data_IF_895978536151
#
_entry.id   IF_895978536151
#
_cell.length_a   1.000
_cell.length_b   1.000
_cell.length_c   1.000
_cell.angle_alpha   90.00
_cell.angle_beta   90.00
_cell.angle_gamma   90.00
#
_symmetry.space_group_name_H-M   'P 1'
#
loop_
_entity.id
_entity.type
_entity.pdbx_description
1 polymer ?
#
# COMPACT_ATOMS: atom_id res chain seq x y z
N UNK A 1 -2.98 -21.85 19.96
CA UNK A 1 -3.46 -22.69 17.56
C UNK A 1 -3.65 -21.34 17.08
N UNK A 2 -2.64 -20.84 16.21
CA UNK A 2 -3.37 -19.62 15.35
C UNK A 2 -4.56 -20.89 14.13
N UNK A 3 -5.98 -19.88 14.17
CA UNK A 3 -6.47 -20.24 12.94
C UNK A 3 -6.11 -19.75 11.66
N UNK A 4 -6.89 -20.95 10.79
CA UNK A 4 -7.27 -20.55 9.72
C UNK A 4 -7.74 -19.24 9.57
N UNK A 5 -6.92 -18.48 8.79
CA UNK A 5 -7.31 -17.30 8.14
C UNK A 5 -8.49 -17.23 7.11
N UNK A 6 -9.68 -16.92 7.15
CA UNK A 6 -10.60 -16.85 6.31
C UNK A 6 -10.07 -15.96 4.74
N UNK A 7 -10.77 -16.83 3.74
CA UNK A 7 -10.43 -15.64 2.70
C UNK A 7 -11.67 -15.13 2.09
N UNK A 8 -12.16 -13.74 1.27
CA UNK A 8 -13.04 -13.70 1.07
C UNK A 8 -12.90 -12.33 -0.79
N UNK A 9 -13.15 -12.70 -1.60
CA UNK A 9 -13.40 -11.74 -2.82
C UNK A 9 -14.69 -10.33 -2.71
N UNK A 10 -13.86 -9.46 -2.33
CA UNK A 10 -15.10 -8.79 -2.18
C UNK A 10 -14.95 -7.52 -3.46
N UNK A 11 -15.81 -7.28 -4.37
CA UNK A 11 -16.04 -6.37 -5.57
C UNK A 11 -15.05 -5.29 -5.58
N UNK A 12 -15.33 -4.67 -4.33
CA UNK A 12 -15.04 -2.63 -4.42
C UNK A 12 -15.76 -2.82 -2.53
N UNK A 13 -15.46 -1.44 -2.49
CA UNK A 13 -16.15 -0.58 -1.05
C UNK A 13 -15.72 0.54 -1.54
N UNK A 14 -17.31 0.88 -1.16
CA UNK A 14 -17.65 2.50 -1.48
C UNK A 14 -17.66 3.25 0.10
N UNK A 15 -17.78 4.66 0.64
CA UNK A 15 -17.81 5.66 1.19
C UNK A 15 -19.04 5.31 1.73
N UNK A 16 -19.99 5.04 3.07
CA UNK A 16 -20.60 5.23 3.78
C UNK A 16 -21.46 6.52 3.29
N UNK A 17 -22.47 6.73 2.85
CA UNK A 17 -23.33 7.56 2.28
C UNK A 17 -24.02 8.05 4.35
N UNK A 18 -23.11 8.83 4.68
CA UNK A 18 -23.31 9.47 5.81
C UNK A 18 -22.78 10.91 6.04
N UNK A 19 -23.64 11.57 6.41
CA UNK A 19 -23.26 12.94 6.96
C UNK A 19 -21.87 13.31 7.51
N UNK A 20 -20.96 13.85 7.79
CA UNK A 20 -19.80 14.28 8.25
C UNK A 20 -20.10 14.32 9.96
N UNK A 21 -21.55 15.24 10.32
CA UNK A 21 -21.88 14.65 11.67
C UNK A 21 -22.19 13.68 11.71
N UNK A 22 -23.39 12.92 11.58
CA UNK A 22 -23.39 10.76 11.46
C UNK A 22 -22.20 10.58 11.74
N UNK A 23 -21.15 10.24 10.36
CA UNK A 23 -19.56 9.67 11.00
C UNK A 23 -19.70 10.05 12.33
N UNK A 24 -18.87 11.76 13.09
CA UNK A 24 -18.76 12.06 13.74
C UNK A 24 -19.40 11.11 15.21
N UNK A 25 -20.64 11.28 15.15
CA UNK A 25 -21.52 10.73 16.23
C UNK A 25 -21.31 8.90 16.71
N UNK A 26 -21.02 8.51 15.26
CA UNK A 26 -21.01 7.17 15.22
C UNK A 26 -19.45 6.77 16.01
N UNK A 27 -18.54 7.39 16.03
CA UNK A 27 -17.25 7.30 16.54
C UNK A 27 -17.56 7.55 17.96
N UNK A 28 -18.22 8.95 18.47
CA UNK A 28 -18.76 9.22 19.92
C UNK A 28 -19.24 8.10 20.06
N UNK A 29 -19.99 7.60 19.87
CA UNK A 29 -21.19 6.71 20.45
C UNK A 29 -20.68 5.26 20.76
N UNK A 30 -19.38 5.04 19.99
CA UNK A 30 -18.01 4.00 20.01
C UNK A 30 -17.23 4.34 21.27
N UNK A 31 -17.02 5.29 21.84
CA UNK A 31 -16.02 5.96 23.13
C UNK A 31 -17.02 5.79 24.07
N UNK A 32 -18.44 6.70 24.06
CA UNK A 32 -19.53 6.82 24.84
C UNK A 32 -19.90 5.38 25.96
N UNK A 33 -19.88 3.93 24.82
CA UNK A 33 -19.91 2.70 24.56
C UNK A 33 -18.53 2.28 25.20
N UNK A 34 -17.83 3.12 26.09
CA UNK A 34 -16.53 2.61 26.38
C UNK A 34 -15.04 1.52 25.63
N UNK A 35 -15.50 2.03 24.36
CA UNK A 35 -14.73 1.61 23.17
C UNK A 35 -13.73 2.42 24.00
N UNK A 36 -11.87 1.91 23.23
CA UNK A 36 -11.15 2.53 23.59
C UNK A 36 -9.66 2.85 22.69
N UNK A 37 -9.39 3.98 22.47
CA UNK A 37 -8.64 5.12 22.11
C UNK A 37 -7.18 4.72 21.75
N UNK A 38 -6.52 4.50 20.66
CA UNK A 38 -5.31 3.99 21.07
C UNK A 38 -4.05 4.77 20.10
N UNK A 39 -3.96 6.07 20.17
CA UNK A 39 -2.80 6.53 19.20
C UNK A 39 -1.06 5.92 19.94
N UNK A 40 -0.28 6.23 18.52
CA UNK A 40 0.80 5.87 19.11
C UNK A 40 1.95 6.48 19.18
N UNK A 41 1.89 8.03 19.02
CA UNK A 41 2.74 9.44 18.75
C UNK A 41 2.37 9.95 20.16
N UNK A 42 2.63 11.38 20.12
CA UNK A 42 2.46 11.93 21.36
C UNK A 42 1.02 12.10 21.64
N UNK A 43 -0.08 12.01 20.91
CA UNK A 43 -1.49 11.28 21.68
C UNK A 43 -2.00 10.72 22.38
N UNK A 44 -0.34 9.80 22.68
CA UNK A 44 -0.92 8.30 23.50
C UNK A 44 -1.46 8.45 24.74
N UNK A 45 -1.03 9.60 25.29
CA UNK A 45 -1.52 10.15 26.62
C UNK A 45 -2.74 10.79 26.92
N UNK A 46 -3.21 11.13 25.73
CA UNK A 46 -4.66 11.42 26.26
C UNK A 46 -5.02 11.68 24.17
N UNK A 47 -5.58 10.23 23.60
CA UNK A 47 -5.68 10.04 22.33
C UNK A 47 -6.98 11.00 21.81
N UNK A 48 -8.13 11.15 22.81
CA UNK A 48 -9.51 11.76 22.62
C UNK A 48 -9.34 13.01 22.16
N UNK A 49 -8.12 13.88 22.23
CA UNK A 49 -7.61 15.56 22.22
C UNK A 49 -7.50 15.10 20.95
N UNK A 50 -7.58 14.19 19.85
CA UNK A 50 -7.31 14.63 18.62
C UNK A 50 -8.64 15.06 18.12
N UNK A 51 -9.68 14.39 18.62
CA UNK A 51 -10.94 14.89 17.84
C UNK A 51 -11.40 16.67 18.43
N UNK A 52 -11.24 17.06 19.68
CA UNK A 52 -10.89 18.46 19.77
C UNK A 52 -10.21 19.18 18.93
N UNK A 53 -9.14 18.55 18.20
CA UNK A 53 -7.98 19.62 17.96
C UNK A 53 -8.45 19.45 16.37
N UNK A 54 -9.08 19.11 15.69
CA UNK A 54 -9.82 18.92 14.56
C UNK A 54 -9.86 17.48 13.64
N UNK A 55 -9.04 16.51 14.51
CA UNK A 55 -9.34 15.43 13.65
C UNK A 55 -10.32 14.62 13.67
N UNK A 56 -11.72 15.30 13.87
CA UNK A 56 -13.17 14.67 13.95
C UNK A 56 -13.35 13.78 12.84
N UNK A 57 -13.70 12.66 12.18
CA UNK A 57 -13.59 12.25 11.25
C UNK A 57 -15.22 12.60 10.22
N UNK A 58 -14.72 12.56 8.98
CA UNK A 58 -15.78 12.79 8.40
C UNK A 58 -16.44 11.78 7.26
N UNK A 59 -15.77 10.77 7.12
CA UNK A 59 -15.44 9.32 6.16
C UNK A 59 -15.84 8.68 6.79
N UNK A 60 -16.80 7.30 6.59
CA UNK A 60 -16.54 6.25 6.84
C UNK A 60 -16.37 4.89 5.54
N UNK A 61 -16.13 3.84 6.46
CA UNK A 61 -15.51 2.80 5.21
C UNK A 61 -15.30 1.35 6.31
N UNK A 62 -16.20 0.85 5.32
CA UNK A 62 -15.88 -0.96 6.45
C UNK A 62 -15.77 -2.15 5.57
N UNK A 63 -14.80 -2.43 5.73
CA UNK A 63 -13.86 -3.48 5.33
C UNK A 63 -13.52 -4.89 6.18
N UNK A 64 -14.18 -6.28 5.85
CA UNK A 64 -13.67 -7.51 6.64
C UNK A 64 -14.24 -7.15 8.40
N UNK A 65 -15.06 -6.12 8.43
CA UNK A 65 -15.27 -6.26 9.80
C UNK A 65 -14.79 -5.52 10.93
N UNK A 66 -13.71 -4.32 9.84
CA UNK A 66 -13.12 -3.30 10.36
C UNK A 66 -13.84 -2.26 9.71
N UNK A 67 -14.48 -1.57 10.71
CA UNK A 67 -14.62 0.17 10.28
C UNK A 67 -13.75 0.77 10.32
N UNK A 68 -13.36 1.68 9.38
CA UNK A 68 -12.08 3.34 9.17
C UNK A 68 -13.53 4.03 8.98
N UNK A 69 -12.40 5.18 10.05
CA UNK A 69 -13.38 6.79 10.03
C UNK A 69 -12.48 7.57 9.64
N UNK A 70 -12.26 8.25 8.75
CA UNK A 70 -11.66 8.91 7.80
C UNK A 70 -11.66 10.85 8.17
N UNK A 71 -11.06 11.39 7.95
CA UNK A 71 -10.60 12.75 8.47
C UNK A 71 -11.07 13.14 6.81
N UNK A 72 -11.50 14.38 6.71
CA UNK A 72 -10.98 15.32 5.37
C UNK A 72 -9.42 14.84 5.14
N UNK A 73 -8.74 15.17 3.67
CA UNK A 73 -7.50 15.02 3.13
C UNK A 73 -6.45 16.12 3.35
N UNK A 74 -5.56 16.02 4.30
CA UNK A 74 -4.13 16.90 4.95
C UNK A 74 -3.12 16.76 4.42
N UNK A 75 -2.00 17.81 4.20
CA UNK A 75 -0.91 17.65 3.63
C UNK A 75 -0.09 18.17 4.33
N UNK A 76 1.40 18.18 3.74
CA UNK A 76 2.42 18.82 4.09
C UNK A 76 3.54 18.98 3.07
N UNK A 77 4.78 19.48 3.44
CA UNK A 77 5.43 19.17 1.94
C UNK A 77 6.11 17.73 1.94
N UNK A 78 5.94 16.93 2.31
CA UNK A 78 6.69 15.74 2.29
C UNK A 78 5.37 14.52 1.69
N UNK A 79 4.02 14.71 2.03
CA UNK A 79 3.30 13.99 1.86
C UNK A 79 1.41 14.63 2.08
N UNK A 80 0.68 13.91 1.20
CA UNK A 80 -0.49 13.87 1.34
C UNK A 80 -1.21 12.20 1.89
N UNK A 81 -2.24 12.92 3.22
CA UNK A 81 -2.42 11.88 4.18
C UNK A 81 -3.71 12.19 4.75
N UNK A 82 -4.79 11.01 5.39
CA UNK A 82 -5.52 10.92 6.53
C UNK A 82 -5.69 10.27 7.32
N UNK A 83 -6.14 11.17 8.17
CA UNK A 83 -6.05 10.35 10.07
C UNK A 83 -7.08 9.55 10.09
N UNK A 84 -6.81 8.54 10.13
CA UNK A 84 -7.88 7.08 10.39
C UNK A 84 -7.73 6.55 11.43
N UNK A 85 -9.16 6.20 11.90
CA UNK A 85 -9.44 5.98 13.19
C UNK A 85 -9.61 3.93 12.48
N UNK A 86 -8.94 2.89 12.60
CA UNK A 86 -9.00 1.78 12.81
C UNK A 86 -9.63 1.32 13.99
N UNK A 87 -10.62 0.76 13.75
CA UNK A 87 -11.83 0.19 14.69
C UNK A 87 -12.02 -1.38 14.30
N UNK A 88 -12.14 -1.55 15.14
CA UNK A 88 -11.61 -3.32 15.49
C UNK A 88 -12.23 -3.62 17.04
N UNK A 89 -12.46 -5.44 17.08
CA UNK A 89 -12.97 -5.82 18.27
C UNK A 89 -11.91 -6.51 18.52
N UNK A 90 -11.14 -6.24 19.63
CA UNK A 90 -10.32 -7.10 20.28
C UNK A 90 -9.99 -8.92 20.83
N UNK A 91 -9.47 -9.22 19.91
CA UNK A 91 -9.85 -10.68 20.25
C UNK A 91 -9.53 -11.10 21.71
N UNK A 92 -8.38 -10.18 22.29
CA UNK A 92 -8.10 -10.74 23.67
C UNK A 92 -8.61 -10.49 24.63
N UNK A 93 -9.18 -8.86 24.64
CA UNK A 93 -10.46 -8.19 25.59
C UNK A 93 -11.56 -8.70 25.59
N UNK A 94 -12.00 -8.81 24.00
CA UNK A 94 -13.52 -8.67 23.37
C UNK A 94 -14.04 -7.07 22.89
N UNK A 95 -13.12 -6.29 23.74
CA UNK A 95 -13.40 -4.90 23.48
C UNK A 95 -13.86 -4.51 22.39
N UNK A 96 -13.77 -3.07 21.64
CA UNK A 96 -13.98 -2.31 20.81
C UNK A 96 -12.79 -1.59 21.19
N UNK A 97 -12.07 -1.45 20.52
CA UNK A 97 -10.47 -0.64 20.41
C UNK A 97 -10.50 0.15 18.59
N UNK A 98 -10.11 1.70 19.38
CA UNK A 98 -10.09 2.58 18.02
C UNK A 98 -8.15 2.96 18.12
N UNK A 99 -7.61 2.81 17.02
CA UNK A 99 -6.28 2.62 16.36
C UNK A 99 -6.18 4.06 15.72
N UNK A 100 -5.94 5.13 15.43
CA UNK A 100 -5.56 6.50 15.27
C UNK A 100 -4.44 5.81 14.10
N UNK A 101 -4.32 6.34 13.11
CA UNK A 101 -3.45 6.14 12.26
C UNK A 101 -3.11 6.92 10.67
N UNK A 102 -1.68 7.17 10.39
CA UNK A 102 -1.76 8.31 8.77
C UNK A 102 -2.13 6.93 7.63
N UNK A 103 -2.75 7.39 6.93
CA UNK A 103 -3.75 6.81 5.67
C UNK A 103 -2.57 7.40 4.81
N UNK A 104 -1.63 7.27 4.37
CA UNK A 104 -1.02 8.23 3.00
C UNK A 104 -1.00 7.84 1.73
N UNK A 105 -1.09 8.62 0.68
CA UNK A 105 -0.25 8.07 -1.03
C UNK A 105 1.16 8.69 -1.15
N UNK A 106 1.69 7.89 -1.99
CA UNK A 106 3.19 8.67 -2.34
C UNK A 106 3.08 8.12 -3.99
N UNK A 107 3.98 8.42 -4.47
CA UNK A 107 4.07 8.56 -5.98
C UNK A 107 3.85 6.87 -6.83
N UNK A 108 4.10 5.83 -5.59
CA UNK A 108 3.28 4.52 -6.00
C UNK A 108 1.69 4.49 -6.38
N UNK A 109 1.17 5.81 -6.45
CA UNK A 109 -0.04 5.99 -6.50
C UNK A 109 -1.15 4.89 -5.53
N UNK A 110 -0.41 4.40 -4.51
CA UNK A 110 -1.12 3.53 -3.71
C UNK A 110 -1.49 3.42 -2.04
N UNK A 111 -2.26 4.15 -2.04
CA UNK A 111 -3.15 4.29 -0.29
C UNK A 111 -2.14 3.27 0.56
N UNK A 112 -1.32 3.53 1.27
CA UNK A 112 -0.51 2.91 2.54
C UNK A 112 -0.71 3.55 4.13
N UNK A 113 -0.46 2.72 4.93
CA UNK A 113 -0.62 2.99 6.14
C UNK A 113 1.06 3.28 6.91
N UNK A 114 1.22 4.05 6.94
CA UNK A 114 2.47 4.63 8.00
C UNK A 114 2.77 3.69 9.29
N UNK A 115 3.78 3.15 9.17
CA UNK A 115 3.90 2.22 10.52
C UNK A 115 4.65 3.10 11.86
N UNK A 116 5.17 4.33 11.36
CA UNK A 116 6.36 5.29 11.62
C UNK A 116 6.57 6.45 11.70
N UNK A 117 7.04 7.67 12.02
CA UNK A 117 7.69 8.89 11.40
C UNK A 117 9.29 9.05 11.79
N UNK A 118 10.42 9.30 10.89
CA UNK A 118 11.57 9.56 11.36
C UNK A 118 11.73 10.93 11.28
N UNK A 119 11.80 12.01 12.04
CA UNK A 119 11.40 13.52 11.93
C UNK A 119 12.88 14.03 13.37
N UNK A 120 13.77 14.21 12.61
CA UNK A 120 14.89 15.06 13.50
C UNK A 120 15.49 15.92 12.55
N UNK A 121 16.99 16.54 13.17
CA UNK A 121 17.70 17.49 12.54
C UNK A 121 18.19 16.73 10.99
N UNK A 122 17.61 16.91 10.25
CA UNK A 122 18.13 16.53 8.61
C UNK A 122 17.49 15.64 8.18
N UNK A 123 16.65 14.36 8.68
CA UNK A 123 16.03 13.42 8.48
C UNK A 123 14.40 14.17 8.21
N UNK A 124 13.38 13.71 7.50
CA UNK A 124 12.46 13.50 7.54
C UNK A 124 12.23 12.02 6.46
N UNK A 125 11.45 11.24 7.35
CA UNK A 125 10.86 9.73 6.41
C UNK A 125 9.85 9.15 7.23
N UNK A 126 8.75 8.69 6.53
CA UNK A 126 7.52 7.89 7.03
C UNK A 126 8.21 6.34 6.71
N UNK A 127 7.96 5.91 7.87
CA UNK A 127 8.44 4.25 8.21
C UNK A 127 7.50 3.54 7.21
N UNK A 128 8.51 3.16 5.84
CA UNK A 128 7.93 2.35 4.75
C UNK A 128 6.87 1.13 4.78
N UNK A 129 7.43 -0.49 5.91
CA UNK A 129 7.03 -1.72 6.07
C UNK A 129 8.03 -2.51 6.75
N UNK A 130 7.71 -3.57 7.03
CA UNK A 130 8.38 -4.60 7.35
C UNK A 130 9.98 -4.69 6.82
N UNK A 131 10.62 -5.54 7.70
CA UNK A 131 12.08 -5.83 7.31
C UNK A 131 12.46 -7.45 6.41
N UNK A 132 13.01 -7.42 5.44
CA UNK A 132 14.05 -9.26 5.04
C UNK A 132 15.10 -9.13 4.98
N UNK A 133 15.79 -9.82 5.66
CA UNK A 133 16.92 -9.72 5.07
C UNK A 133 17.40 -10.60 3.31
N UNK A 134 18.28 -10.02 3.10
CA UNK A 134 18.31 -10.25 1.82
C UNK A 134 20.52 -10.76 1.64
N UNK A 135 20.61 -12.07 1.07
CA UNK A 135 21.94 -11.88 0.34
C UNK A 135 22.68 -11.19 -0.25
N UNK A 136 23.55 -10.54 -0.58
CA UNK A 136 24.27 -9.36 -1.52
C UNK A 136 25.12 -9.64 -1.51
N UNK A 137 26.48 -9.96 -2.78
CA UNK A 137 28.08 -10.39 -2.40
C UNK A 137 28.54 -10.90 -1.42
N UNK A 138 27.91 -12.04 -0.60
CA UNK A 138 28.36 -12.87 0.46
C UNK A 138 27.88 -12.14 1.87
N UNK A 139 27.56 -10.68 1.96
CA UNK A 139 27.00 -10.15 3.08
C UNK A 139 25.15 -9.89 2.76
N UNK A 140 24.85 -10.23 4.44
CA UNK A 140 23.77 -10.09 4.70
C UNK A 140 23.11 -8.35 5.23
N UNK A 141 22.01 -8.43 4.50
CA UNK A 141 21.68 -6.69 3.78
C UNK A 141 20.03 -6.66 4.46
N UNK A 142 19.75 -5.56 5.39
CA UNK A 142 18.26 -5.60 5.53
C UNK A 142 17.26 -4.27 4.70
N UNK A 143 16.32 -5.00 4.00
CA UNK A 143 15.34 -4.65 3.37
C UNK A 143 14.17 -3.64 3.60
N UNK A 144 13.70 -2.82 3.27
CA UNK A 144 12.59 -2.59 3.79
C UNK A 144 11.60 -3.23 2.94
N UNK A 145 10.59 -3.77 3.54
CA UNK A 145 9.81 -4.55 2.33
C UNK A 145 7.86 -3.38 2.39
N UNK A 146 8.35 -2.07 1.76
CA UNK A 146 7.53 -1.31 1.18
C UNK A 146 6.05 -1.78 1.49
N UNK A 147 5.78 -2.95 0.57
CA UNK A 147 4.56 -3.14 0.25
C UNK A 147 3.28 -3.83 1.36
N UNK A 148 4.49 -3.64 2.48
CA UNK A 148 3.45 -4.76 3.90
C UNK A 148 3.07 -3.33 4.82
N UNK A 149 2.87 -1.93 3.97
CA UNK A 149 2.10 -0.68 4.36
C UNK A 149 0.97 -0.84 3.24
N UNK A 150 0.77 -1.66 1.92
CA UNK A 150 -0.27 -1.11 1.49
C UNK A 150 -1.68 -1.39 2.17
N UNK A 151 -2.51 -0.56 1.74
CA UNK A 151 -3.79 -1.04 2.12
C UNK A 151 -4.68 -1.95 1.72
N UNK A 152 -5.66 -2.52 1.67
CA UNK A 152 -6.28 -3.63 0.88
C UNK A 152 -6.86 -2.87 -0.03
N UNK A 153 -6.36 -4.06 -1.61
CA UNK A 153 -6.80 -2.81 -2.92
C UNK A 153 -8.32 -2.99 -3.00
N UNK A 154 -9.44 -3.84 -2.26
CA UNK A 154 -10.86 -3.36 -2.37
C UNK A 154 -10.95 -2.07 -1.27
N UNK A 155 -10.28 -1.52 -0.76
CA UNK A 155 -10.29 0.08 -0.26
C UNK A 155 -9.99 1.13 -0.74
N UNK A 156 -8.97 0.97 -1.76
CA UNK A 156 -7.95 1.93 -2.52
C UNK A 156 -9.07 2.81 -3.48
N UNK A 157 -9.92 2.54 -4.31
CA UNK A 157 -11.12 3.43 -4.55
C UNK A 157 -11.97 4.30 -3.49
N UNK A 158 -12.54 3.56 -2.16
CA UNK A 158 -12.88 4.27 -1.74
C UNK A 158 -12.38 5.73 -1.17
N UNK A 159 -11.17 5.05 -0.85
CA UNK A 159 -10.07 6.56 -0.51
C UNK A 159 -9.51 7.57 -1.45
N UNK A 160 -9.36 7.04 -2.48
CA UNK A 160 -9.61 8.15 -4.12
C UNK A 160 -11.12 8.72 -3.69
N UNK A 161 -11.94 7.83 -3.65
CA UNK A 161 -13.26 9.16 -3.21
C UNK A 161 -13.21 10.11 -2.29
N UNK A 162 -12.82 9.79 -1.19
CA UNK A 162 -12.35 10.41 -0.07
C UNK A 162 -11.61 11.66 -0.81
N UNK A 163 -10.28 11.32 -0.90
CA UNK A 163 -9.18 12.11 -1.46
C UNK A 163 -9.85 13.28 -2.27
N UNK A 164 -10.75 13.18 -2.63
CA UNK A 164 -11.71 14.11 -3.98
C UNK A 164 -12.82 14.80 -3.58
N UNK A 165 -13.18 14.46 -2.18
CA UNK A 165 -14.21 14.98 -1.52
C UNK A 165 -14.30 16.56 -1.37
N UNK A 166 -12.94 16.96 -0.81
CA UNK A 166 -12.01 18.10 -0.20
C UNK A 166 -10.76 18.19 -0.53
N UNK A 167 -10.71 19.94 -0.29
CA UNK A 167 -9.46 20.12 -0.92
C UNK A 167 -8.28 19.81 0.68
N UNK A 168 -7.05 19.19 -0.14
CA UNK A 168 -6.42 18.88 1.31
C UNK A 168 -5.97 20.28 2.14
N UNK A 169 -5.70 19.91 3.53
CA UNK A 169 -5.40 21.14 4.32
C UNK A 169 -4.22 21.39 4.69
N UNK A 170 -3.17 21.99 5.02
CA UNK A 170 -2.02 21.86 5.17
C UNK A 170 -2.16 21.42 6.81
N UNK A 171 -1.14 20.69 7.18
CA UNK A 171 -1.04 20.08 8.83
C UNK A 171 -0.01 19.46 8.85
N UNK A 172 0.87 19.72 9.38
CA UNK A 172 2.40 19.50 10.02
C UNK A 172 2.55 18.48 11.44
N UNK A 173 1.63 18.68 12.45
CA UNK A 173 1.56 18.43 13.51
C UNK A 173 0.82 16.89 13.71
N UNK A 174 -0.32 16.94 12.89
CA UNK A 174 -1.19 15.33 12.71
C UNK A 174 0.11 14.33 12.45
N UNK A 175 1.08 14.04 11.84
CA UNK A 175 1.92 13.14 12.15
C UNK A 175 2.72 13.00 13.26
N UNK A 176 3.03 13.83 14.05
CA UNK A 176 3.84 13.71 15.27
C UNK A 176 2.78 13.13 16.47
N UNK A 177 1.09 13.33 16.33
CA UNK A 177 0.59 13.39 17.55
C UNK A 177 -0.10 11.73 17.04
N UNK A 178 -0.06 11.15 15.53
CA UNK A 178 -0.63 10.41 15.53
C UNK A 178 0.61 8.74 15.78
N UNK A 179 1.61 9.38 14.80
CA UNK A 179 2.93 8.28 14.57
C UNK A 179 3.97 8.42 15.67
N UNK A 180 4.44 7.12 16.06
CA UNK A 180 5.82 7.24 16.72
C UNK A 180 6.54 7.85 16.04
N UNK A 181 7.36 9.03 16.46
CA UNK A 181 8.53 9.28 16.14
C UNK A 181 9.57 8.51 16.29
N UNK A 182 10.60 7.76 15.66
CA UNK A 182 11.47 6.77 15.57
C UNK A 182 13.21 7.93 15.71
N UNK A 183 14.34 7.04 16.13
CA UNK A 183 15.40 7.47 15.45
C UNK A 183 15.74 6.96 14.10
N UNK A 184 16.96 8.37 13.97
CA UNK A 184 17.77 7.90 12.50
C UNK A 184 18.09 6.79 12.17
N UNK A 185 18.59 5.65 12.91
CA UNK A 185 18.84 4.76 12.90
C UNK A 185 18.15 3.40 12.75
N UNK A 186 16.50 3.08 12.82
CA UNK A 186 15.84 2.84 13.13
C UNK A 186 15.25 2.29 11.46
N UNK A 187 15.83 1.26 11.60
CA UNK A 187 14.99 0.34 10.03
C UNK A 187 13.18 -0.11 10.13
N UNK A 188 13.56 -0.96 11.07
CA UNK A 188 12.69 -2.41 11.31
C UNK A 188 11.45 -1.08 12.00
N UNK A 189 9.75 -1.62 11.59
CA UNK A 189 8.85 -1.13 12.05
C UNK A 189 8.59 -1.13 14.03
N UNK A 190 8.09 -1.22 14.58
CA UNK A 190 7.75 -1.52 16.32
C UNK A 190 6.78 -2.95 15.98
N UNK A 191 7.26 -3.50 16.96
CA UNK A 191 6.39 -4.79 17.43
C UNK A 191 4.67 -4.92 17.06
N UNK A 192 3.67 -4.04 17.27
CA UNK A 192 2.35 -3.61 17.18
C UNK A 192 2.27 -3.94 15.39
N UNK A 193 3.01 -3.94 15.05
CA UNK A 193 3.50 -3.48 13.09
C UNK A 193 3.48 -4.79 12.38
N UNK A 194 4.63 -5.59 13.35
CA UNK A 194 4.99 -6.72 12.53
C UNK A 194 4.57 -8.19 13.24
N UNK A 195 4.01 -7.88 14.55
CA UNK A 195 4.03 -9.16 15.43
C UNK A 195 2.11 -9.69 14.58
N UNK A 196 1.25 -9.29 13.76
CA UNK A 196 0.28 -9.33 13.64
C UNK A 196 0.47 -10.46 12.32
N UNK A 197 1.48 -9.90 11.91
CA UNK A 197 2.24 -10.93 10.49
C UNK A 197 3.14 -11.98 11.15
N UNK A 198 3.51 -12.04 11.73
CA UNK A 198 4.58 -13.08 12.68
C UNK A 198 3.57 -14.12 13.23
N UNK A 199 2.15 -13.69 13.49
CA UNK A 199 1.31 -14.53 13.93
C UNK A 199 0.74 -15.63 12.96
N UNK A 200 0.17 -15.08 11.74
CA UNK A 200 -0.15 -15.39 10.83
C UNK A 200 0.41 -16.59 10.16
N UNK A 201 1.71 -15.87 9.77
CA UNK A 201 2.32 -17.24 8.97
C UNK A 201 3.10 -18.35 9.94
N UNK A 202 2.95 -17.72 11.52
CA UNK A 202 3.24 -19.19 12.24
C UNK A 202 2.45 -20.62 11.82
N UNK A 203 0.87 -20.29 11.29
CA UNK A 203 0.57 -21.13 11.27
C UNK A 203 0.59 -21.48 9.16
N UNK A 204 1.42 -22.53 8.97
CA UNK A 204 1.57 -22.93 7.61
C UNK A 204 1.10 -22.94 6.71
N UNK A 205 -0.55 -23.05 6.89
CA UNK A 205 -1.73 -23.25 6.52
C UNK A 205 -2.21 -21.57 5.67
N UNK A 206 -1.77 -20.78 6.38
CA UNK A 206 -1.69 -19.26 6.17
C UNK A 206 -1.11 -18.89 4.98
N UNK A 207 -0.12 -19.72 4.67
CA UNK A 207 0.69 -19.03 3.74
C UNK A 207 0.37 -19.12 2.28
N UNK A 208 0.78 -18.42 1.47
CA UNK A 208 0.21 -17.84 0.29
C UNK A 208 1.70 -18.87 -0.44
N UNK A 209 1.26 -19.83 -1.12
CA UNK A 209 2.95 -20.61 -2.01
C UNK A 209 3.48 -21.72 -0.84
N UNK A 210 2.79 -21.38 0.58
CA UNK A 210 3.73 -22.30 1.62
C UNK A 210 4.62 -21.14 1.66
N UNK A 211 5.02 -20.00 1.65
CA UNK A 211 5.68 -18.81 1.83
C UNK A 211 6.68 -18.69 1.29
N UNK A 212 6.55 -19.08 -0.22
CA UNK A 212 7.67 -19.29 -1.66
C UNK A 212 6.84 -17.86 -2.30
N UNK A 213 7.85 -17.69 -2.78
CA UNK A 213 7.65 -16.70 -4.06
C UNK A 213 6.99 -17.61 -4.83
N UNK A 214 6.01 -16.75 -5.31
CA UNK A 214 5.07 -16.68 -6.58
C UNK A 214 5.61 -16.44 -7.63
N UNK A 215 6.05 -15.59 -8.08
CA UNK A 215 6.94 -14.77 -8.83
C UNK A 215 8.51 -14.55 -8.63
N UNK A 216 9.25 -15.11 -10.34
CA UNK A 216 10.58 -14.86 -9.56
C UNK A 216 11.20 -14.38 -11.50
N UNK A 217 12.13 -13.75 -11.51
CA UNK A 217 13.19 -13.82 -12.50
C UNK A 217 14.24 -14.61 -12.81
N UNK A 218 14.07 -15.50 -13.51
CA UNK A 218 15.09 -16.38 -14.14
C UNK A 218 16.85 -16.07 -14.36
N UNK A 219 16.83 -15.09 -14.65
CA UNK A 219 17.94 -14.20 -15.00
C UNK A 219 17.77 -13.09 -14.89
N UNK A 220 19.35 -12.34 -14.01
CA UNK A 220 19.37 -11.18 -13.74
C UNK A 220 19.33 -10.23 -14.77
N UNK A 221 18.83 -8.85 -14.60
CA UNK A 221 18.70 -8.13 -15.42
C UNK A 221 18.06 -8.73 -16.85
N UNK A 222 17.38 -9.35 -16.83
CA UNK A 222 16.48 -10.03 -18.02
C UNK A 222 14.65 -9.95 -17.61
N UNK A 223 14.06 -8.78 -18.40
CA UNK A 223 13.16 -9.02 -17.61
C UNK A 223 11.62 -10.21 -18.39
N UNK A 224 12.53 -10.46 -19.70
CA UNK A 224 11.39 -11.96 -20.22
C UNK A 224 11.64 -12.90 -19.86
N UNK A 225 12.77 -12.86 -18.95
CA UNK A 225 13.02 -14.24 -17.90
C UNK A 225 11.95 -14.56 -16.53
N UNK A 226 10.49 -13.66 -16.94
CA UNK A 226 9.94 -14.13 -15.14
C UNK A 226 9.52 -15.31 -15.47
N UNK A 227 9.01 -15.83 -14.61
CA UNK A 227 8.04 -16.76 -14.22
C UNK A 227 7.34 -16.79 -12.73
N UNK A 228 5.76 -17.14 -13.35
CA UNK A 228 5.22 -17.09 -12.42
C UNK A 228 4.28 -18.68 -12.15
N UNK A 229 4.16 -18.93 -11.13
CA UNK A 229 3.72 -20.28 -10.46
C UNK A 229 2.10 -20.45 -11.05
N UNK A 230 1.87 -21.80 -11.80
CA UNK A 230 1.27 -21.97 -12.24
C UNK A 230 -0.40 -21.79 -11.05
N UNK A 231 -1.04 -21.27 -11.91
CA UNK A 231 -2.62 -20.73 -11.06
C UNK A 231 -2.61 -19.25 -10.23
N UNK A 232 -1.74 -18.79 -10.30
CA UNK A 232 -1.31 -17.37 -9.53
C UNK A 232 -1.08 -16.32 -10.91
N UNK A 233 -0.96 -16.71 -11.99
CA UNK A 233 -0.79 -15.60 -13.11
C UNK A 233 -2.20 -14.86 -12.92
N UNK A 234 -2.41 -13.39 -13.45
CA UNK A 234 -3.89 -12.53 -13.23
C UNK A 234 -4.56 -13.06 -14.19
N UNK A 235 -5.45 -13.49 -14.05
CA UNK A 235 -7.12 -13.57 -14.74
C UNK A 235 -7.39 -12.72 -15.72
N UNK A 236 -6.40 -12.15 -16.44
CA UNK A 236 -7.15 -11.57 -17.67
C UNK A 236 -8.32 -11.27 -18.28
N UNK A 237 -8.96 -12.70 -18.05
CA UNK A 237 -10.28 -12.61 -18.65
C UNK A 237 -11.58 -13.02 -18.05
N UNK A 238 -11.74 -13.24 -16.98
CA UNK A 238 -12.60 -13.44 -15.60
C UNK A 238 -11.72 -13.32 -14.39
N UNK A 239 -10.89 -12.32 -14.69
CA UNK A 239 -10.26 -11.92 -13.20
C UNK A 239 -10.89 -10.73 -12.91
N UNK A 240 -10.78 -9.89 -13.82
CA UNK A 240 -10.99 -8.04 -13.63
C UNK A 240 -12.04 -7.72 -12.68
N UNK A 241 -11.79 -7.04 -11.27
CA UNK A 241 -12.96 -7.10 -10.11
C UNK A 241 -13.48 -5.79 -10.29
N UNK A 242 -12.25 -4.55 -10.66
CA UNK A 242 -12.44 -3.39 -10.70
C UNK A 242 -11.54 -2.52 -11.29
N UNK A 243 -12.01 -1.54 -12.16
CA UNK A 243 -11.56 -0.83 -13.37
C UNK A 243 -11.65 1.12 -12.83
N UNK A 244 -11.14 1.60 -12.06
CA UNK A 244 -11.35 2.82 -12.21
C UNK A 244 -10.48 3.74 -12.21
N UNK A 245 -11.15 5.10 -12.74
CA UNK A 245 -9.76 6.37 -13.64
C UNK A 245 -9.23 7.32 -12.33
N UNK A 246 -8.71 8.05 -12.50
CA UNK A 246 -7.54 9.21 -12.24
C UNK A 246 -7.40 9.49 -12.65
N UNK A 247 -5.94 10.86 -12.60
CA UNK A 247 -5.17 11.61 -13.36
C UNK A 247 -3.86 11.65 -12.23
N UNK A 248 -3.06 12.18 -12.80
CA UNK A 248 -1.30 12.33 -11.96
C UNK A 248 -0.76 12.87 -13.19
N UNK A 249 0.21 13.94 -12.54
CA UNK A 249 1.22 14.97 -13.96
C UNK A 249 1.76 13.95 -13.82
N UNK A 250 2.79 13.15 -13.18
CA UNK A 250 3.88 12.61 -12.81
C UNK A 250 3.64 11.62 -13.97
N UNK A 251 2.58 10.85 -14.35
CA UNK A 251 2.35 9.71 -15.50
C UNK A 251 1.38 10.67 -16.15
N UNK A 252 1.63 11.91 -16.94
CA UNK A 252 1.22 12.33 -18.15
C UNK A 252 0.01 12.52 -18.36
N UNK A 253 -0.95 12.49 -17.11
CA UNK A 253 -2.47 13.24 -16.91
C UNK A 253 -3.31 11.82 -16.82
N UNK A 254 -3.76 11.15 -17.74
CA UNK A 254 -5.16 10.03 -17.08
C UNK A 254 -4.29 8.68 -16.73
N UNK A 255 -4.97 8.17 -15.71
CA UNK A 255 -4.86 7.19 -15.59
C UNK A 255 -5.86 6.37 -15.08
N UNK A 256 -5.67 4.71 -15.41
CA UNK A 256 -6.65 3.34 -15.44
C UNK A 256 -5.44 2.55 -14.29
N UNK A 257 -6.53 1.97 -13.58
CA UNK A 257 -6.28 1.15 -12.11
C UNK A 257 -7.34 0.05 -12.32
N UNK A 258 -6.38 -1.31 -12.23
CA UNK A 258 -7.14 -2.54 -12.52
C UNK A 258 -6.90 -3.62 -11.28
N UNK A 259 -8.11 -3.85 -10.19
CA UNK A 259 -7.74 -5.07 -9.51
C UNK A 259 -8.10 -6.12 -10.37
N UNK A 260 -7.35 -7.15 -10.42
CA UNK A 260 -7.17 -8.61 -10.80
C UNK A 260 -7.40 -9.47 -9.99
N UNK A 261 -7.76 -10.47 -10.45
CA UNK A 261 -7.69 -11.70 -9.37
C UNK A 261 -6.61 -12.93 -9.84
N UNK A 262 -5.73 -13.75 -9.48
CA UNK A 262 -5.37 -14.91 -9.77
C UNK A 262 -6.28 -15.92 -10.47
N UNK A 263 -5.37 -16.22 -10.92
CA UNK A 263 -6.34 -17.60 -11.92
C UNK A 263 -7.18 -18.81 -11.02
N UNK A 264 -6.04 -18.97 -9.28
CA UNK A 264 -6.35 -19.90 -8.71
C UNK A 264 -7.35 -19.23 -7.66
N UNK A 265 -7.44 -18.01 -7.89
CA UNK A 265 -8.38 -17.08 -6.82
C UNK A 265 -7.67 -16.71 -5.56
N UNK A 266 -6.38 -16.60 -5.19
CA UNK A 266 -5.99 -16.68 -3.92
C UNK A 266 -4.70 -15.54 -3.63
N UNK A 267 -4.72 -14.88 -4.71
CA UNK A 267 -4.09 -13.42 -5.03
C UNK A 267 -4.84 -12.51 -5.39
N UNK A 268 -4.40 -11.26 -5.39
CA UNK A 268 -4.72 -10.18 -6.52
C UNK A 268 -3.66 -9.85 -6.65
N UNK A 269 -3.80 -8.75 -7.92
CA UNK A 269 -2.83 -7.44 -8.37
C UNK A 269 -3.86 -6.02 -8.90
N UNK A 270 -2.63 -5.35 -8.72
CA UNK A 270 -3.65 -4.27 -8.72
C UNK A 270 -2.53 -3.76 -10.28
N UNK A 271 -2.85 -3.51 -11.27
CA UNK A 271 -2.33 -2.62 -12.78
C UNK A 271 -2.35 -1.33 -12.47
N UNK A 272 -1.39 -0.37 -13.05
CA UNK A 272 -2.18 0.80 -13.29
C UNK A 272 -1.42 1.13 -14.46
N UNK A 273 -2.70 1.64 -15.41
CA UNK A 273 -2.17 2.20 -16.91
C UNK A 273 -2.26 3.50 -16.88
N UNK A 274 -0.78 3.95 -17.47
CA UNK A 274 -1.05 5.78 -17.80
C UNK A 274 -0.96 5.63 -19.48
N UNK A 275 -0.60 6.99 -20.08
CA UNK A 275 -0.25 7.15 -21.29
C UNK A 275 1.31 6.29 -21.84
N UNK A 276 1.84 6.32 -21.05
CA UNK A 276 3.73 5.56 -21.64
C UNK A 276 3.53 3.88 -20.95
N UNK A 277 3.46 4.40 -19.55
CA UNK A 277 3.46 3.12 -18.48
C UNK A 277 2.78 2.08 -17.83
N UNK A 278 2.98 1.21 -18.42
CA UNK A 278 2.31 -0.06 -17.54
C UNK A 278 3.07 -0.68 -16.12
N UNK A 279 2.52 -0.47 -14.90
CA UNK A 279 2.68 -1.22 -14.07
C UNK A 279 2.43 -1.84 -13.06
N UNK A 280 2.70 -2.72 -11.83
CA UNK A 280 2.01 -3.51 -11.43
C UNK A 280 2.60 -3.11 -9.38
N UNK A 281 1.53 -3.33 -8.76
CA UNK A 281 1.68 -2.93 -7.28
C UNK A 281 1.86 -4.55 -7.03
N UNK A 282 2.61 -4.58 -5.76
CA UNK A 282 3.24 -6.43 -5.42
C UNK A 282 1.72 -6.83 -4.80
N UNK A 283 1.22 -8.06 -5.35
CA UNK A 283 0.37 -8.75 -4.80
C UNK A 283 -0.44 -8.68 -3.68
N UNK A 284 -1.18 -8.79 -3.56
CA UNK A 284 -2.00 -8.91 -2.17
C UNK A 284 -3.11 -10.06 -1.84
N UNK A 285 -2.91 -11.23 -0.86
CA UNK A 285 -3.70 -12.40 -0.35
C UNK A 285 -5.38 -11.66 0.01
N UNK A 286 -6.04 -12.83 -0.46
CA UNK A 286 -7.32 -12.69 -0.44
C UNK A 286 -8.09 -12.79 0.90
N UNK A 287 -6.91 -12.91 2.57
CA UNK A 287 -7.28 -13.41 3.29
C UNK A 287 -7.97 -12.14 4.27
N UNK A 288 -8.68 -12.21 5.10
CA UNK A 288 -10.01 -11.56 5.45
C UNK A 288 -8.93 -10.81 6.75
N UNK A 289 -8.29 -11.00 6.92
CA UNK A 289 -7.74 -10.71 8.66
C UNK A 289 -6.80 -9.03 8.42
N UNK A 290 -7.14 -8.40 8.70
CA UNK A 290 -6.50 -6.69 9.17
C UNK A 290 -5.97 -6.75 10.27
N UNK A 291 -4.47 -6.42 10.46
CA UNK A 291 -3.97 -5.60 11.53
C UNK A 291 -4.71 -4.10 12.19
N UNK A 292 -3.71 -3.57 13.50
CA UNK A 292 -4.33 -2.47 13.53
C UNK A 292 -4.19 -1.15 12.97
N UNK A 293 -3.24 -1.65 12.09
CA UNK A 293 -2.89 -0.64 11.26
C UNK A 293 -3.96 -0.60 9.86
N UNK A 294 -4.86 -1.59 9.49
CA UNK A 294 -5.63 -1.53 8.60
C UNK A 294 -4.72 -2.43 7.21
N UNK A 295 -3.76 -3.19 7.59
CA UNK A 295 -3.06 -3.72 6.40
C UNK A 295 -3.43 -5.29 6.51
N UNK A 296 -2.58 -5.75 5.45
CA UNK A 296 -2.95 -7.34 5.60
C UNK A 296 -2.20 -7.97 6.75
N UNK A 297 -2.58 -9.17 7.37
CA UNK A 297 -1.23 -9.82 8.03
C UNK A 297 -0.52 -11.32 7.55
N UNK A 298 -1.10 -11.28 6.11
CA UNK A 298 -0.70 -12.57 5.25
C UNK A 298 -0.24 -12.28 4.28
N UNK A 299 1.69 -12.43 3.92
CA UNK A 299 1.86 -11.69 2.74
C UNK A 299 2.09 -12.65 1.27
N UNK A 300 2.20 -11.77 0.21
CA UNK A 300 2.65 -12.47 -0.95
C UNK A 300 3.69 -12.05 -1.70
N UNK A 301 4.84 -13.51 -1.84
CA UNK A 301 6.20 -13.51 -1.70
C UNK A 301 6.54 -13.34 -3.32
N UNK A 302 6.90 -12.26 -3.93
CA UNK A 302 7.43 -12.19 -5.41
C UNK A 302 8.79 -10.94 -5.61
N UNK A 303 9.46 -11.28 -6.35
CA UNK A 303 10.39 -10.58 -6.91
C UNK A 303 10.16 -8.65 -6.86
N UNK A 304 11.07 -8.47 -6.47
CA UNK A 304 10.54 -6.42 -6.65
C UNK A 304 10.79 -5.81 -7.46
N UNK A 305 11.40 -6.17 -8.47
CA UNK A 305 11.58 -6.19 -9.79
C UNK A 305 10.74 -6.10 -10.65
N UNK A 306 9.51 -6.89 -10.56
CA UNK A 306 8.28 -6.94 -11.02
C UNK A 306 7.17 -5.44 -10.53
N UNK A 307 7.51 -4.84 -9.72
CA UNK A 307 7.05 -4.12 -9.72
C UNK A 307 7.27 -2.80 -9.06
N UNK A 308 8.62 -2.40 -10.24
CA UNK A 308 9.07 -0.90 -10.40
C UNK A 308 8.33 -0.24 -10.98
N UNK A 309 7.63 0.90 -10.44
CA UNK A 309 7.14 1.84 -10.71
C UNK A 309 7.31 2.58 -12.12
N UNK A 310 6.38 3.18 -13.27
CA UNK A 310 7.01 4.02 -14.35
C UNK A 310 8.00 5.02 -14.35
N UNK A 311 8.32 5.51 -13.28
CA UNK A 311 9.03 6.62 -12.90
C UNK A 311 9.52 6.09 -11.31
N UNK A 312 11.10 5.76 -11.54
CA UNK A 312 11.61 5.49 -10.10
C UNK A 312 13.12 5.93 -10.12
N UNK A 313 13.25 5.69 -8.46
CA UNK A 313 14.49 6.13 -8.22
C UNK A 313 16.00 6.26 -9.13
N UNK A 314 16.61 6.68 -9.53
CA UNK A 314 17.62 6.62 -10.26
C UNK A 314 18.96 8.02 -9.84
N UNK A 315 19.62 8.50 -9.20
CA UNK A 315 20.75 9.35 -8.74
C UNK A 315 21.85 8.71 -9.38
N UNK A 316 22.57 10.10 -10.07
CA UNK A 316 23.75 9.31 -10.52
C UNK A 316 24.49 11.12 -10.23
N UNK A 317 25.65 11.01 -9.11
CA UNK A 317 25.94 12.46 -8.75
C UNK A 317 27.49 11.68 -8.89
N UNK A 318 27.75 12.36 -10.16
CA UNK A 318 29.29 12.71 -10.61
C UNK A 318 30.16 13.08 -9.85
N UNK A 319 29.36 13.92 -9.00
CA UNK A 319 30.06 15.01 -8.13
C UNK A 319 30.47 14.39 -6.66
N UNK A 320 29.84 13.15 -6.26
CA UNK A 320 29.91 12.29 -4.70
C UNK A 320 30.47 11.14 -4.75
N UNK A 321 31.27 10.95 -3.39
CA UNK A 321 31.75 9.90 -3.11
C UNK A 321 30.41 8.59 -2.44
N UNK A 322 29.13 8.65 -3.17
CA UNK A 322 28.31 8.35 -2.42
C UNK A 322 27.86 7.63 -3.40
N UNK A 323 27.35 6.38 -3.37
CA UNK A 323 27.07 5.04 -4.23
C UNK A 323 26.05 5.32 -5.42
N UNK A 324 26.07 5.42 -6.54
CA UNK A 324 25.04 5.12 -7.13
C UNK A 324 23.97 4.52 -6.87
N UNK A 325 22.94 5.20 -6.84
CA UNK A 325 21.35 4.74 -6.25
C UNK A 325 20.37 4.35 -7.33
N UNK A 326 20.09 3.21 -8.02
CA UNK A 326 19.35 3.03 -8.66
C UNK A 326 18.46 1.84 -8.12
N UNK A 327 16.91 2.22 -8.01
CA UNK A 327 15.53 1.15 -8.08
C UNK A 327 15.38 0.62 -9.18
N UNK A 328 16.07 0.60 -10.48
CA UNK A 328 15.83 0.38 -11.45
C UNK A 328 17.32 -0.70 -11.96
N UNK A 329 16.43 -1.97 -12.16
CA UNK A 329 17.32 -2.51 -12.59
C UNK A 329 18.36 -2.44 -14.09
N UNK A 330 19.67 -2.43 -13.67
CA UNK A 330 21.18 -1.84 -14.17
C UNK A 330 20.76 -2.17 -16.00
N UNK A 331 21.15 -1.44 -16.36
CA UNK A 331 20.88 -1.27 -17.78
C UNK A 331 19.40 -0.80 -18.32
N UNK A 332 18.46 -0.31 -17.67
CA UNK A 332 17.22 -0.18 -18.07
C UNK A 332 16.71 1.51 -17.75
N UNK A 333 17.47 2.12 -16.79
CA UNK A 333 16.88 3.33 -16.60
C UNK A 333 16.80 4.17 -18.15
N UNK A 334 16.06 4.46 -18.21
CA UNK A 334 15.49 6.05 -19.37
C UNK A 334 16.22 7.28 -18.84
N UNK A 335 15.73 8.04 -19.67
CA UNK A 335 15.61 9.27 -19.14
C UNK A 335 15.00 9.59 -18.03
N UNK A 336 15.52 11.33 -17.69
CA UNK A 336 14.78 11.75 -16.25
C UNK A 336 13.31 12.00 -16.63
N UNK A 337 12.97 12.29 -15.20
CA UNK A 337 11.42 12.69 -15.47
C UNK A 337 11.24 13.95 -15.65
N UNK A 338 10.69 14.46 -16.12
CA UNK A 338 10.58 15.98 -15.98
C UNK A 338 9.64 16.83 -15.03
N UNK A 339 8.90 15.88 -14.43
CA UNK A 339 8.63 16.58 -12.86
C UNK A 339 9.41 15.91 -11.49
N UNK A 340 10.48 15.88 -12.04
CA UNK A 340 11.25 14.72 -10.74
C UNK A 340 12.33 14.21 -11.37
N UNK A 341 14.01 15.20 -10.88
CA UNK A 341 15.22 14.62 -11.61
C UNK A 341 15.58 14.14 -11.23
N UNK A 342 15.15 13.30 -9.79
CA UNK A 342 15.51 12.03 -9.08
C UNK A 342 15.15 10.71 -9.80
N UNK A 343 14.48 10.75 -10.54
CA UNK A 343 13.73 9.62 -10.85
C UNK A 343 14.07 9.59 -12.66
N UNK A 344 14.16 8.27 -12.96
CA UNK A 344 14.34 8.06 -14.30
C UNK A 344 12.98 6.66 -15.02
N UNK A 345 12.99 7.08 -16.31
CA UNK A 345 11.78 6.27 -17.01
C UNK A 345 12.17 4.77 -17.20
N UNK A 346 11.51 3.80 -16.37
CA UNK A 346 11.32 2.75 -16.06
C UNK A 346 10.72 1.79 -17.13
N UNK A 347 10.40 2.35 -18.38
CA UNK A 347 9.47 1.95 -19.42
C UNK A 347 10.23 0.67 -20.18
N UNK A 348 11.93 1.21 -20.58
CA UNK A 348 12.46 -0.01 -21.09
C UNK A 348 12.68 -1.80 -20.62
N UNK A 349 12.66 -1.53 -19.12
CA UNK A 349 12.41 -2.88 -17.80
C UNK A 349 10.92 -3.22 -18.24
N UNK A 350 9.87 -2.59 -17.95
CA UNK A 350 8.53 -2.98 -18.07
C UNK A 350 7.28 -3.54 -19.34
N UNK A 351 8.23 -3.02 -20.52
CA UNK A 351 7.34 -2.80 -21.60
C UNK A 351 7.65 -4.53 -22.07
N UNK A 352 9.08 -4.62 -21.44
CA UNK A 352 9.27 -6.28 -21.57
C UNK A 352 8.77 -7.76 -20.74
N UNK A 353 8.72 -7.36 -19.60
CA UNK A 353 8.01 -8.25 -18.92
C UNK A 353 6.73 -8.79 -19.32
N UNK A 354 6.74 -10.24 -19.35
CA UNK A 354 5.74 -10.98 -20.28
C UNK A 354 4.12 -10.74 -19.35
N UNK A 355 4.15 -10.41 -18.50
CA UNK A 355 2.37 -10.24 -17.82
C UNK A 355 2.31 -8.77 -18.12
N UNK A 356 2.90 -7.80 -18.11
CA UNK A 356 2.41 -6.80 -18.50
C UNK A 356 2.38 -6.24 -20.34
N UNK A 357 3.32 -7.40 -20.88
CA UNK A 357 2.75 -7.41 -22.40
C UNK A 357 1.73 -8.42 -22.84
N UNK A 358 1.08 -9.16 -22.00
CA UNK A 358 -0.07 -9.60 -21.91
C UNK A 358 -0.83 -8.96 -21.15
N UNK A 359 -0.73 -8.15 -20.78
CA UNK A 359 -2.00 -7.09 -19.72
C UNK A 359 -2.71 -5.84 -21.31
N UNK A 360 -1.26 -5.41 -21.84
CA UNK A 360 -1.26 -4.50 -23.20
C UNK A 360 -2.43 -5.04 -23.94
N UNK A 361 -1.59 -5.99 -24.36
CA UNK A 361 -2.80 -6.78 -25.60
C UNK A 361 -4.20 -7.05 -25.40
N UNK A 362 -4.24 -8.20 -23.95
CA UNK A 362 -5.77 -8.86 -23.58
C UNK A 362 -6.76 -7.61 -22.88
N UNK A 363 -6.14 -6.47 -22.04
CA UNK A 363 -6.53 -5.54 -21.71
C UNK A 363 -7.10 -4.11 -21.81
N UNK A 364 -5.80 -3.49 -22.50
CA UNK A 364 -5.55 -2.62 -22.93
C UNK A 364 -6.66 -1.96 -24.34
N UNK A 365 -5.65 -2.96 -25.15
CA UNK A 365 -5.83 -3.14 -26.31
C UNK A 365 -6.39 -4.51 -26.95
N UNK A 366 -7.50 -5.19 -26.83
CA UNK A 366 -8.50 -6.22 -26.87
C UNK A 366 -8.48 -5.62 -28.52
N UNK A 367 -7.62 -6.59 -29.00
CA UNK A 367 -8.59 -6.72 -30.37
C UNK A 367 -9.57 -6.94 -30.93
N UNK A 368 -10.38 -6.26 -31.00
CA UNK A 368 -11.82 -5.88 -31.53
C UNK A 368 -12.07 -7.11 -32.00
N UNK A 369 -12.83 -7.83 -31.26
CA UNK A 369 -13.86 -9.40 -31.47
C UNK A 369 -14.41 -9.22 -32.71
N UNK A 370 -13.71 -10.23 -33.63
CA UNK A 370 -14.59 -9.63 -35.69
C UNK A 370 -16.16 -9.50 -35.07
N UNK A 371 -16.62 -8.94 -35.72
CA UNK A 371 -18.23 -8.74 -36.30
C UNK A 371 -18.03 -9.95 -36.83
N UNK A 372 -18.93 -10.79 -36.46
CA UNK A 372 -19.66 -12.10 -37.22
C UNK A 372 -20.80 -11.25 -38.58
#
# INVERSE_FOLDING_TARGET
MTSLIPTRIVPSVTPAELTPRQVAAELRKLLDSGAKMRAAGEAKDNPEELLSLGYTPKHAISLFGTRFYLTNPLQNPALRFLVAYVVQRSAATGRTEIYPRIFYKDLSLVWRCASHVIANDGDFWIGKGDVRTVRRGGHDFEECVESTTDLPFEMQTALETVNRRAQPKTDEEALYLVLRNAPSSRTEPYRDFTEPRRRAAADRRNLIYGGRSIARFTRKNDPSSLRIVDGFEPDFSKGILETSEGRSAMYGGPLRRFRILSRNRKVQYLFFAGPKHVWIIPPQALTTELSTYGVRTVDVVADEDLFVPGFEYHYYDDDSDEEDFSQIPEGFAGEPSEHDSDRADASAWLDLIPIIVEFRRKVLHPRSRGVY
#
